data_IF_225247385889
#
_entry.id   IF_225247385889
#
_cell.length_a   1.000
_cell.length_b   1.000
_cell.length_c   1.000
_cell.angle_alpha   90.00
_cell.angle_beta   90.00
_cell.angle_gamma   90.00
#
_symmetry.space_group_name_H-M   'P 1'
#
loop_
_entity.id
_entity.type
_entity.pdbx_description
1 polymer ?
#
# COMPACT_ATOMS: atom_id res chain seq x y z
N UNK A 1 -63.17 83.24 -37.24
CA UNK A 1 -63.73 82.28 -37.33
C UNK A 1 -63.50 80.93 -37.55
N UNK A 2 -63.27 80.24 -36.28
CA UNK A 2 -63.55 78.13 -36.62
C UNK A 2 -62.51 77.39 -37.58
N UNK A 3 -61.98 77.13 -36.95
CA UNK A 3 -61.92 75.13 -37.31
C UNK A 3 -60.84 74.59 -37.83
N UNK A 4 -59.93 73.69 -37.49
CA UNK A 4 -59.38 72.23 -37.27
C UNK A 4 -59.26 72.04 -38.79
N UNK A 5 -57.90 71.23 -38.73
CA UNK A 5 -57.46 69.79 -38.79
C UNK A 5 -58.11 68.49 -40.33
N UNK A 6 -57.83 68.14 -40.40
CA UNK A 6 -56.65 66.98 -40.42
C UNK A 6 -55.54 66.55 -41.76
N UNK A 7 -53.93 65.83 -40.51
CA UNK A 7 -53.39 64.61 -41.06
C UNK A 7 -54.10 63.07 -41.69
N UNK A 8 -53.38 62.54 -42.58
CA UNK A 8 -51.97 62.05 -42.16
C UNK A 8 -51.31 61.18 -42.87
N UNK A 9 -50.02 61.32 -43.03
CA UNK A 9 -49.18 59.32 -43.40
C UNK A 9 -48.00 59.19 -42.90
N UNK A 10 -47.11 58.61 -41.29
CA UNK A 10 -46.02 57.79 -42.69
C UNK A 10 -45.72 56.39 -41.13
N UNK A 11 -45.46 55.56 -41.99
CA UNK A 11 -45.18 54.20 -41.62
C UNK A 11 -44.02 54.56 -39.86
N UNK A 12 -44.13 53.95 -39.31
CA UNK A 12 -42.64 53.51 -38.26
C UNK A 12 -42.95 51.68 -37.62
N UNK A 13 -41.51 51.38 -37.72
CA UNK A 13 -41.27 50.21 -37.57
C UNK A 13 -40.83 49.92 -36.28
N UNK A 14 -41.13 49.23 -34.87
CA UNK A 14 -40.83 48.32 -33.76
C UNK A 14 -40.46 47.75 -33.76
N UNK A 15 -39.08 47.56 -33.02
CA UNK A 15 -38.08 46.51 -32.73
C UNK A 15 -38.50 46.36 -30.84
N UNK A 16 -38.25 45.44 -30.91
CA UNK A 16 -39.20 44.58 -29.60
C UNK A 16 -37.59 44.34 -29.29
N UNK A 17 -36.88 44.87 -27.83
CA UNK A 17 -36.14 44.60 -26.70
C UNK A 17 -37.08 43.68 -25.43
N UNK A 18 -36.64 42.34 -25.83
CA UNK A 18 -36.78 41.19 -24.09
C UNK A 18 -35.75 41.82 -23.84
N UNK A 19 -36.06 42.25 -22.00
CA UNK A 19 -35.31 42.01 -21.43
C UNK A 19 -35.59 40.57 -20.27
N UNK A 20 -34.18 39.47 -20.58
CA UNK A 20 -34.21 38.80 -19.44
C UNK A 20 -33.82 39.07 -18.50
N UNK A 21 -34.72 38.76 -17.56
CA UNK A 21 -34.41 39.35 -15.74
C UNK A 21 -33.86 37.77 -15.65
N UNK A 22 -32.26 37.70 -15.62
CA UNK A 22 -31.63 36.60 -14.89
C UNK A 22 -32.30 36.68 -13.25
N UNK A 23 -32.81 35.72 -12.49
CA UNK A 23 -33.47 35.81 -11.16
C UNK A 23 -31.89 34.59 -11.22
N UNK A 24 -31.12 35.54 -10.44
CA UNK A 24 -29.92 34.78 -9.51
C UNK A 24 -30.68 34.22 -8.60
N UNK A 25 -30.88 32.56 -8.34
CA UNK A 25 -31.53 32.29 -7.22
C UNK A 25 -29.87 31.92 -6.74
N UNK A 26 -30.07 32.21 -5.18
CA UNK A 26 -28.72 32.38 -4.61
C UNK A 26 -28.73 30.85 -4.29
N UNK A 27 -27.15 30.27 -5.16
CA UNK A 27 -26.90 28.75 -4.47
C UNK A 27 -26.79 28.75 -3.14
N UNK A 28 -27.23 28.24 -2.27
CA UNK A 28 -27.39 28.09 -0.92
C UNK A 28 -25.64 27.43 -0.61
N UNK A 29 -24.72 27.96 -0.76
CA UNK A 29 -23.98 27.29 0.10
C UNK A 29 -24.42 26.18 1.14
N UNK A 30 -24.50 24.88 0.72
CA UNK A 30 -25.17 24.04 2.33
C UNK A 30 -24.06 24.25 3.43
N UNK A 31 -24.60 25.00 4.09
CA UNK A 31 -23.87 24.82 5.27
C UNK A 31 -22.92 23.95 6.26
N UNK A 32 -22.03 24.20 5.94
CA UNK A 32 -21.26 23.10 5.73
C UNK A 32 -20.96 22.40 7.22
N UNK A 33 -21.44 21.56 7.58
CA UNK A 33 -21.58 21.42 8.92
C UNK A 33 -20.46 21.10 9.99
N UNK A 34 -19.98 21.83 10.62
CA UNK A 34 -18.66 22.07 11.45
C UNK A 34 -19.00 21.17 12.96
N UNK A 35 -18.55 19.76 12.21
CA UNK A 35 -18.60 18.55 13.70
C UNK A 35 -17.07 19.04 14.56
N UNK A 36 -17.08 19.19 15.16
CA UNK A 36 -15.72 19.52 16.28
C UNK A 36 -16.01 17.91 16.94
N UNK A 37 -14.59 17.42 17.06
CA UNK A 37 -14.06 16.17 17.71
C UNK A 37 -13.14 16.42 18.94
N UNK A 38 -12.66 15.77 19.72
CA UNK A 38 -11.43 15.72 20.45
C UNK A 38 -10.23 15.31 20.04
N UNK A 39 -10.65 14.10 19.01
CA UNK A 39 -9.17 13.39 17.58
C UNK A 39 -10.08 13.37 16.88
N UNK A 40 -9.21 14.20 15.86
CA UNK A 40 -9.05 13.78 14.40
C UNK A 40 -7.79 13.06 13.95
N UNK A 41 -8.49 11.92 13.58
CA UNK A 41 -7.54 10.66 12.44
C UNK A 41 -7.33 10.52 11.23
N UNK A 42 -6.17 11.17 10.66
CA UNK A 42 -6.54 10.72 9.05
C UNK A 42 -5.62 9.62 8.87
N UNK A 43 -6.41 8.87 7.87
CA UNK A 43 -5.95 7.43 8.02
C UNK A 43 -6.37 5.90 8.46
N UNK A 44 -7.53 5.25 7.69
CA UNK A 44 -7.67 4.29 8.63
C UNK A 44 -6.88 2.88 8.42
N UNK A 45 -5.57 3.03 8.52
CA UNK A 45 -4.57 2.16 8.69
C UNK A 45 -4.86 1.19 10.01
N UNK A 46 -4.00 -0.18 9.90
CA UNK A 46 -4.11 -0.53 11.34
C UNK A 46 -3.98 0.36 12.45
N UNK A 47 -3.29 1.38 12.47
CA UNK A 47 -2.36 1.70 13.16
C UNK A 47 -3.56 3.48 14.24
N UNK A 48 -4.33 3.51 12.46
CA UNK A 48 -5.65 4.62 12.97
C UNK A 48 -6.76 3.79 13.44
N UNK A 49 -7.58 2.87 13.54
CA UNK A 49 -8.03 1.68 13.77
C UNK A 49 -7.66 1.69 15.46
N UNK A 50 -6.72 1.06 15.56
CA UNK A 50 -6.07 1.08 16.89
C UNK A 50 -6.35 2.47 17.82
N UNK A 51 -5.94 3.29 17.10
CA UNK A 51 -5.82 4.73 17.73
C UNK A 51 -7.11 5.16 18.32
N UNK A 52 -8.14 4.99 17.43
CA UNK A 52 -9.22 5.24 17.22
C UNK A 52 -10.22 4.47 18.16
N UNK A 53 -9.97 3.38 18.35
CA UNK A 53 -10.77 2.51 19.55
C UNK A 53 -10.19 2.93 20.59
N UNK A 54 -8.54 3.14 20.77
CA UNK A 54 -8.39 3.54 22.24
C UNK A 54 -8.88 4.79 22.90
N UNK A 55 -8.97 5.66 22.09
CA UNK A 55 -9.46 7.12 22.23
C UNK A 55 -10.88 7.04 22.51
N UNK A 56 -11.38 6.40 21.98
CA UNK A 56 -12.94 5.91 22.28
C UNK A 56 -13.36 5.97 23.69
N UNK A 57 -12.42 4.13 24.47
CA UNK A 57 -12.07 3.92 25.55
C UNK A 57 -11.78 4.82 26.02
N UNK A 58 -11.01 5.84 26.15
CA UNK A 58 -10.71 7.05 26.92
C UNK A 58 -11.97 8.13 26.63
N UNK A 59 -12.80 7.56 26.02
CA UNK A 59 -14.13 8.92 26.51
C UNK A 59 -14.38 9.76 25.22
N UNK A 60 -13.06 9.67 24.53
CA UNK A 60 -12.96 10.52 23.50
C UNK A 60 -13.98 10.84 22.19
N UNK A 61 -14.54 11.77 21.97
CA UNK A 61 -15.21 11.68 20.60
C UNK A 61 -13.78 11.49 19.16
N UNK A 62 -14.33 10.97 18.24
CA UNK A 62 -13.35 10.59 17.28
C UNK A 62 -13.85 10.76 16.24
N UNK A 63 -12.84 11.27 15.22
CA UNK A 63 -13.55 10.89 14.10
C UNK A 63 -12.04 10.15 12.89
N UNK A 64 -12.63 8.90 12.62
CA UNK A 64 -11.48 8.21 11.75
C UNK A 64 -11.80 8.44 10.35
N UNK A 65 -10.97 9.20 9.45
CA UNK A 65 -10.96 9.72 7.86
C UNK A 65 -10.20 8.50 7.23
N UNK A 66 -11.00 7.83 6.93
CA UNK A 66 -10.31 6.70 5.92
C UNK A 66 -10.39 7.24 3.68
N UNK A 67 -8.85 7.74 3.52
CA UNK A 67 -8.86 7.59 2.26
C UNK A 67 -9.79 6.77 1.15
N UNK A 68 -9.68 5.79 1.04
CA UNK A 68 -10.48 4.49 0.03
C UNK A 68 -11.64 4.03 0.85
N UNK A 69 -12.47 3.11 0.34
CA UNK A 69 -13.63 2.65 1.44
C UNK A 69 -12.67 1.48 2.54
N UNK A 70 -12.01 1.26 2.89
CA UNK A 70 -11.40 -0.05 3.40
C UNK A 70 -10.35 0.47 4.42
N UNK A 71 -11.02 -0.12 5.87
CA UNK A 71 -9.97 0.22 6.84
C UNK A 71 -9.16 -0.86 7.62
N UNK A 72 -8.05 -0.66 8.08
CA UNK A 72 -6.82 -1.73 8.22
C UNK A 72 -5.69 -1.52 7.43
N UNK A 73 -5.84 -0.99 5.97
CA UNK A 73 -4.59 -1.06 5.75
C UNK A 73 -3.97 -2.33 5.11
N UNK A 74 -2.58 -2.21 5.47
CA UNK A 74 -1.84 -3.42 4.77
C UNK A 74 -2.66 -4.48 5.11
N UNK A 75 -2.62 -4.95 6.57
CA UNK A 75 -3.46 -5.95 7.21
C UNK A 75 -4.45 -6.42 6.82
N UNK A 76 -5.37 -5.70 6.19
CA UNK A 76 -7.12 -5.78 5.37
C UNK A 76 -6.56 -6.31 3.60
N UNK A 77 -5.42 -5.70 3.62
CA UNK A 77 -5.26 -5.18 1.85
C UNK A 77 -4.20 -6.15 1.09
N UNK A 78 -3.94 -7.54 2.00
CA UNK A 78 -3.35 -8.61 1.29
C UNK A 78 -2.27 -9.04 2.46
N UNK A 79 -1.75 -8.19 3.21
CA UNK A 79 -0.65 -8.93 4.44
C UNK A 79 -1.59 -9.21 5.59
N UNK A 80 -1.31 -10.78 5.21
CA UNK A 80 -2.17 -11.95 6.23
C UNK A 80 -1.17 -12.80 6.79
N UNK A 81 -0.12 -12.63 6.30
CA UNK A 81 1.31 -13.41 7.32
C UNK A 81 1.91 -12.20 8.52
N UNK A 82 1.95 -11.47 9.03
CA UNK A 82 2.72 -11.04 10.03
C UNK A 82 3.89 -11.53 10.22
N UNK A 83 4.71 -10.63 9.78
CA UNK A 83 6.06 -10.41 10.21
C UNK A 83 6.48 -10.24 11.77
N UNK A 84 6.60 -11.16 12.42
CA UNK A 84 6.59 -11.14 13.82
C UNK A 84 8.53 -11.61 14.31
N UNK A 85 9.28 -10.86 15.67
CA UNK A 85 10.49 -11.29 15.87
C UNK A 85 9.93 -10.98 17.38
N UNK A 86 9.67 -10.32 18.24
CA UNK A 86 9.36 -10.49 19.63
C UNK A 86 7.84 -10.27 19.95
N UNK A 87 7.06 -11.56 19.75
CA UNK A 87 5.88 -11.19 19.82
C UNK A 87 5.27 -10.98 21.38
N UNK A 88 6.02 -10.26 22.53
CA UNK A 88 5.70 -10.13 24.20
C UNK A 88 5.99 -8.44 23.63
N UNK A 89 6.44 -8.03 22.86
CA UNK A 89 6.36 -7.07 22.60
C UNK A 89 4.79 -6.20 22.01
N UNK A 90 4.16 -7.03 20.91
CA UNK A 90 2.78 -7.03 20.72
C UNK A 90 1.49 -6.40 22.06
N UNK A 91 1.38 -5.82 22.30
CA UNK A 91 0.19 -5.56 23.40
C UNK A 91 -1.47 -4.62 23.46
N UNK A 92 -1.71 -4.64 23.82
CA UNK A 92 -2.78 -4.01 23.91
C UNK A 92 -3.73 -3.80 23.02
N UNK A 93 -4.36 -2.92 22.02
CA UNK A 93 -5.62 -3.14 21.02
C UNK A 93 -4.88 -3.82 19.90
N UNK A 94 -3.59 -4.22 19.49
CA UNK A 94 -3.03 -4.98 18.52
C UNK A 94 -3.12 -6.27 19.13
N UNK A 95 -2.83 -6.60 20.04
CA UNK A 95 -2.53 -8.03 21.40
C UNK A 95 -4.44 -8.70 21.30
N UNK A 96 -5.12 -7.51 21.52
CA UNK A 96 -6.55 -8.07 20.99
C UNK A 96 -7.22 -8.36 19.92
N UNK A 97 -6.63 -7.45 18.81
CA UNK A 97 -6.88 -7.95 17.33
C UNK A 97 -6.57 -8.90 17.05
N UNK A 98 -5.15 -9.67 17.76
CA UNK A 98 -5.06 -11.22 16.87
C UNK A 98 -5.47 -12.12 17.69
N UNK A 99 -5.93 -11.99 19.15
CA UNK A 99 -6.41 -12.60 20.22
C UNK A 99 -8.22 -12.84 19.50
N UNK A 100 -9.11 -11.83 18.86
CA UNK A 100 -10.12 -11.87 17.85
C UNK A 100 -10.14 -12.62 16.91
N UNK A 101 -8.74 -12.81 16.13
CA UNK A 101 -8.14 -13.23 14.69
C UNK A 101 -8.43 -14.81 15.32
N UNK A 102 -7.83 -15.38 16.75
CA UNK A 102 -8.39 -16.54 17.25
C UNK A 102 -9.29 -16.76 17.16
N UNK A 103 -10.03 -16.17 18.15
CA UNK A 103 -11.75 -16.26 18.53
C UNK A 103 -12.30 -16.64 17.09
N UNK A 104 -12.59 -16.12 16.13
CA UNK A 104 -12.69 -16.52 14.69
C UNK A 104 -12.58 -17.72 14.27
N UNK A 105 -11.30 -18.00 14.09
CA UNK A 105 -10.94 -19.06 13.71
C UNK A 105 -10.89 -20.08 14.47
N UNK A 106 -10.79 -20.33 15.87
CA UNK A 106 -12.01 -21.18 17.04
C UNK A 106 -12.79 -21.97 16.70
N UNK A 107 -13.80 -21.26 15.57
CA UNK A 107 -15.43 -21.27 15.44
C UNK A 107 -15.34 -22.53 13.88
N UNK A 108 -15.62 -23.63 14.35
CA UNK A 108 -15.38 -24.72 13.01
C UNK A 108 -16.16 -24.39 11.48
N UNK A 109 -17.24 -23.51 11.70
CA UNK A 109 -18.24 -22.66 10.39
C UNK A 109 -17.55 -21.28 9.45
N UNK A 110 -15.79 -21.24 10.33
CA UNK A 110 -15.21 -20.22 9.96
C UNK A 110 -13.99 -20.88 8.93
N UNK A 111 -14.04 -22.11 8.61
CA UNK A 111 -13.27 -23.48 8.24
C UNK A 111 -14.11 -23.47 6.68
N UNK A 112 -13.90 -23.07 5.59
CA UNK A 112 -14.81 -23.27 4.47
C UNK A 112 -13.93 -23.94 3.59
N UNK A 113 -12.93 -24.07 3.61
CA UNK A 113 -12.10 -24.44 2.22
C UNK A 113 -10.95 -25.55 2.83
N UNK A 114 -10.98 -25.30 4.05
CA UNK A 114 -10.41 -26.33 4.66
C UNK A 114 -10.69 -26.83 6.03
N UNK A 115 -10.32 -28.09 6.65
CA UNK A 115 -10.72 -27.64 8.14
C UNK A 115 -9.66 -27.05 9.25
N UNK A 116 -10.01 -27.02 10.30
CA UNK A 116 -9.03 -26.59 11.25
C UNK A 116 -7.54 -27.13 11.35
N UNK A 117 -7.87 -28.52 11.55
CA UNK A 117 -6.66 -29.22 11.86
C UNK A 117 -5.91 -29.63 10.27
N UNK A 118 -6.53 -29.66 9.57
CA UNK A 118 -5.97 -29.66 8.14
C UNK A 118 -4.76 -28.46 7.64
N UNK A 119 -5.47 -27.36 8.25
CA UNK A 119 -4.13 -26.07 8.72
C UNK A 119 -3.09 -26.34 9.35
N UNK A 120 -1.60 -26.64 8.95
CA UNK A 120 -0.53 -26.43 9.42
C UNK A 120 0.20 -24.93 9.94
N UNK A 121 -0.57 -24.00 9.37
CA UNK A 121 0.13 -22.77 9.71
C UNK A 121 1.11 -22.40 9.22
N UNK A 122 1.90 -21.47 9.60
CA UNK A 122 3.57 -20.91 8.80
C UNK A 122 4.33 -20.62 10.21
N UNK A 123 5.28 -21.36 10.64
CA UNK A 123 6.52 -21.36 11.36
C UNK A 123 5.88 -20.47 12.97
N UNK A 124 4.46 -21.26 13.17
CA UNK A 124 4.15 -20.27 14.96
C UNK A 124 3.08 -21.77 15.01
N UNK A 125 3.29 -21.91 16.94
CA UNK A 125 1.93 -23.01 17.50
C UNK A 125 0.86 -22.41 17.07
N UNK A 126 0.21 -21.97 16.38
CA UNK A 126 -0.82 -21.12 15.74
C UNK A 126 -2.24 -21.66 16.85
N UNK A 127 -1.88 -22.58 17.23
CA UNK A 127 -3.09 -22.46 18.34
C UNK A 127 -2.90 -22.63 19.61
N UNK A 128 -1.78 -23.03 20.12
CA UNK A 128 -1.95 -22.80 21.33
C UNK A 128 -1.30 -21.85 22.15
N UNK A 129 -1.03 -20.70 21.19
CA UNK A 129 -0.96 -19.49 21.71
C UNK A 129 -2.19 -19.13 21.86
N UNK A 130 -2.08 -17.56 22.79
CA UNK A 130 -3.41 -17.11 22.90
C UNK A 130 -3.87 -16.39 21.85
N UNK A 131 -2.94 -15.90 21.38
CA UNK A 131 -3.30 -14.86 19.91
C UNK A 131 -2.52 -15.76 18.17
N UNK A 132 -3.93 -15.45 17.08
CA UNK A 132 -3.13 -16.11 15.74
C UNK A 132 -2.73 -15.28 15.06
N UNK A 133 -1.41 -15.70 14.78
CA UNK A 133 -0.78 -14.37 13.58
C UNK A 133 -0.49 -14.49 11.68
N UNK A 134 -1.42 -15.16 11.82
CA UNK A 134 -2.15 -15.64 10.14
C UNK A 134 -3.46 -15.46 9.89
N UNK A 135 -3.79 -15.03 8.95
CA UNK A 135 -5.41 -14.63 9.00
C UNK A 135 -5.21 -14.22 7.61
N UNK A 136 -6.97 -14.66 6.73
CA UNK A 136 -7.27 -13.90 5.82
C UNK A 136 -7.58 -12.36 5.59
N UNK A 137 -7.14 -11.66 4.50
CA UNK A 137 -7.29 -10.01 4.90
C UNK A 137 -8.86 -9.68 5.06
N UNK A 138 -9.90 -10.31 4.28
CA UNK A 138 -11.16 -10.32 4.76
C UNK A 138 -11.64 -10.67 6.09
N UNK A 139 -11.15 -11.34 6.54
CA UNK A 139 -11.16 -11.99 8.27
C UNK A 139 -10.91 -10.56 9.10
N UNK A 140 -9.67 -10.33 8.25
CA UNK A 140 -9.15 -9.21 9.67
C UNK A 140 -9.84 -7.70 9.31
N UNK A 141 -10.43 -7.64 8.32
CA UNK A 141 -11.10 -6.50 7.78
C UNK A 141 -12.64 -6.47 8.97
N UNK A 142 -13.38 -7.60 8.87
CA UNK A 142 -14.34 -8.11 9.61
C UNK A 142 -14.04 -7.79 10.87
N UNK A 143 -13.14 -8.47 11.70
CA UNK A 143 -12.69 -8.06 13.21
C UNK A 143 -12.40 -6.55 13.22
N UNK A 144 -11.64 -5.67 12.48
CA UNK A 144 -11.73 -4.04 12.51
C UNK A 144 -12.91 -3.66 12.85
N UNK A 145 -14.00 -4.33 11.61
CA UNK A 145 -15.09 -3.45 11.73
C UNK A 145 -16.23 -3.93 13.08
N UNK A 146 -15.56 -4.71 13.33
CA UNK A 146 -16.39 -5.45 14.59
C UNK A 146 -15.81 -5.41 15.84
N UNK A 147 -14.50 -4.81 15.69
CA UNK A 147 -13.75 -4.27 16.73
C UNK A 147 -14.55 -2.53 17.35
N UNK A 148 -14.23 -1.75 15.93
CA UNK A 148 -14.93 -0.33 15.72
C UNK A 148 -16.41 0.15 16.27
N UNK A 149 -17.55 -1.19 15.68
CA UNK A 149 -18.58 -0.99 16.08
C UNK A 149 -18.77 -1.14 17.31
N UNK A 150 -18.25 -1.66 18.07
CA UNK A 150 -18.11 -2.00 19.89
C UNK A 150 -17.85 -0.57 20.89
N UNK A 151 -17.25 0.59 19.41
CA UNK A 151 -16.62 1.81 20.58
C UNK A 151 -17.86 2.82 20.16
N UNK A 152 -18.62 3.45 21.43
CA UNK A 152 -19.93 4.02 21.11
C UNK A 152 -19.25 5.71 20.90
N UNK A 153 -17.95 6.36 20.79
CA UNK A 153 -17.35 7.30 20.47
C UNK A 153 -16.73 7.60 18.93
N UNK A 154 -16.62 6.93 17.94
CA UNK A 154 -16.00 6.62 16.85
C UNK A 154 -17.10 7.01 15.32
N UNK A 155 -16.57 8.19 15.08
CA UNK A 155 -17.70 8.03 13.43
C UNK A 155 -16.54 7.71 12.68
N UNK A 156 -16.54 6.84 11.37
CA UNK A 156 -16.13 7.00 10.52
C UNK A 156 -16.49 7.15 8.87
N UNK A 157 -16.13 7.93 8.42
CA UNK A 157 -15.94 8.89 6.96
C UNK A 157 -14.70 7.90 5.64
N UNK A 158 -15.83 7.25 4.91
CA UNK A 158 -14.82 6.74 3.59
C UNK A 158 -14.98 7.70 3.03
N UNK A 159 -13.58 7.52 1.53
CA UNK A 159 -13.25 8.44 0.54
C UNK A 159 -13.10 9.66 0.56
N UNK A 160 -12.27 10.14 1.53
CA UNK A 160 -12.00 11.71 2.47
C UNK A 160 -10.51 11.68 1.75
N UNK A 161 -10.11 11.85 0.69
CA UNK A 161 -8.47 12.52 1.05
C UNK A 161 -8.60 14.30 1.00
N UNK A 162 -7.44 14.61 1.85
CA UNK A 162 -7.07 15.41 2.80
C UNK A 162 -6.56 16.77 1.29
N UNK A 163 -7.59 17.81 1.67
CA UNK A 163 -6.70 18.57 0.65
C UNK A 163 -5.28 19.12 0.91
N UNK A 164 -3.93 18.67 0.58
CA UNK A 164 -2.56 18.77 1.15
C UNK A 164 -2.54 20.28 0.57
N UNK A 165 -2.94 21.31 0.22
CA UNK A 165 -2.28 22.16 -0.69
C UNK A 165 -2.67 23.31 0.57
N UNK A 166 -3.99 23.57 0.50
CA UNK A 166 -4.88 24.59 1.39
C UNK A 166 -5.52 23.99 2.62
N UNK A 167 -5.98 22.76 2.49
CA UNK A 167 -6.68 22.24 3.80
C UNK A 167 -6.25 22.46 5.33
N UNK A 168 -4.75 22.92 5.71
CA UNK A 168 -4.23 22.64 6.99
C UNK A 168 -4.83 24.25 7.52
N UNK A 169 -5.93 24.09 8.37
CA UNK A 169 -5.83 25.65 8.92
C UNK A 169 -4.96 25.45 10.59
N UNK A 170 -4.07 26.39 10.76
CA UNK A 170 -3.65 26.47 11.65
C UNK A 170 -3.70 28.25 12.82
N UNK A 171 -3.70 27.83 13.66
CA UNK A 171 -2.47 29.05 14.57
C UNK A 171 -2.01 28.82 15.44
N UNK A 172 -0.79 29.71 15.17
CA UNK A 172 0.43 29.38 15.48
C UNK A 172 0.91 27.86 15.35
N UNK A 173 1.67 26.92 15.58
CA UNK A 173 1.50 25.63 15.16
C UNK A 173 0.42 24.53 15.71
N UNK A 174 -0.35 25.29 16.19
CA UNK A 174 -1.55 24.29 16.36
C UNK A 174 -2.36 24.20 15.35
N UNK A 175 -2.77 22.88 15.10
CA UNK A 175 -3.56 22.56 14.07
C UNK A 175 -4.70 22.81 14.42
N UNK A 176 -5.99 23.24 13.78
CA UNK A 176 -7.39 23.82 14.06
C UNK A 176 -8.54 22.70 13.40
N UNK A 177 -8.31 22.75 11.86
CA UNK A 177 -9.34 22.26 11.13
C UNK A 177 -8.71 21.56 9.95
N UNK A 178 -8.54 20.28 9.47
CA UNK A 178 -8.15 19.70 8.55
C UNK A 178 -9.80 20.13 6.96
N UNK A 179 -9.30 20.03 6.19
CA UNK A 179 -10.12 20.54 4.66
C UNK A 179 -10.11 18.78 3.86
N UNK A 180 -10.91 18.27 3.53
CA UNK A 180 -10.97 17.41 2.39
C UNK A 180 -10.94 18.06 0.77
N UNK A 181 -10.28 16.64 -0.30
CA UNK A 181 -10.86 17.67 -1.24
C UNK A 181 -12.10 17.62 -1.87
N UNK A 182 -13.07 17.03 -1.53
CA UNK A 182 -14.83 16.93 -1.16
C UNK A 182 -14.90 18.42 -1.15
N UNK A 183 -14.62 19.33 -0.41
CA UNK A 183 -14.63 20.49 0.61
C UNK A 183 -14.70 20.07 2.30
N UNK A 184 -15.47 19.03 2.21
CA UNK A 184 -15.51 18.73 4.08
C UNK A 184 -14.53 19.22 5.12
N UNK A 185 -14.79 19.91 5.61
CA UNK A 185 -14.18 20.55 6.98
C UNK A 185 -14.00 19.41 8.53
N UNK A 186 -12.98 18.95 8.59
CA UNK A 186 -13.14 18.34 10.68
C UNK A 186 -12.56 19.21 11.15
N UNK A 187 -12.96 19.70 12.41
CA UNK A 187 -12.33 20.41 13.45
C UNK A 187 -11.89 19.46 15.10
N UNK A 188 -10.80 19.59 15.29
CA UNK A 188 -10.74 18.64 16.12
C UNK A 188 -9.38 19.59 17.27
N UNK A 189 -9.22 18.85 18.47
CA UNK A 189 -8.32 19.06 19.74
C UNK A 189 -6.82 18.88 19.18
N UNK A 190 -6.92 17.35 18.54
CA UNK A 190 -5.90 16.85 18.44
C UNK A 190 -5.77 16.28 16.82
N UNK A 191 -4.85 16.03 16.22
CA UNK A 191 -4.64 15.36 14.86
C UNK A 191 -3.65 14.53 14.99
N UNK A 192 -3.90 13.24 14.68
CA UNK A 192 -3.17 12.12 14.42
C UNK A 192 -3.18 11.86 12.79
N UNK A 193 -1.51 11.65 11.94
CA UNK A 193 -1.88 11.19 11.16
C UNK A 193 -0.97 9.93 10.97
N UNK A 194 -2.39 8.83 10.60
CA UNK A 194 -2.25 7.68 10.47
C UNK A 194 -2.03 6.79 8.83
N UNK A 195 -2.10 7.67 8.18
CA UNK A 195 -1.33 7.06 6.78
C UNK A 195 0.12 6.95 6.64
N UNK A 196 0.06 5.75 5.71
CA UNK A 196 1.70 5.37 5.11
C UNK A 196 2.32 6.63 4.50
N UNK A 197 1.74 7.23 4.12
CA UNK A 197 1.89 8.54 3.46
C UNK A 197 2.75 9.44 4.63
N UNK A 198 2.40 9.62 5.20
CA UNK A 198 2.77 11.30 6.27
C UNK A 198 1.89 12.26 5.71
N UNK A 199 0.71 12.43 4.79
CA UNK A 199 0.49 13.66 4.21
C UNK A 199 0.08 14.84 5.28
N UNK A 200 -0.39 14.81 6.28
CA UNK A 200 -1.27 15.33 7.01
C UNK A 200 -0.24 15.92 7.90
N UNK A 201 1.00 14.96 7.98
CA UNK A 201 2.06 15.26 8.99
C UNK A 201 2.12 17.00 8.18
N UNK A 202 2.89 15.82 6.78
CA UNK A 202 3.87 16.90 5.62
C UNK A 202 3.09 18.22 5.36
N UNK A 203 2.00 18.20 4.91
CA UNK A 203 1.04 19.33 4.69
C UNK A 203 0.75 20.12 6.04
N UNK A 204 0.87 19.67 7.32
CA UNK A 204 1.21 20.74 8.52
C UNK A 204 2.78 21.56 8.53
N UNK A 205 3.30 21.14 7.78
CA UNK A 205 4.95 21.76 7.82
C UNK A 205 5.52 21.12 8.82
N UNK A 206 5.36 19.58 8.95
CA UNK A 206 5.94 19.09 9.91
C UNK A 206 7.48 18.31 8.79
N UNK A 207 8.79 18.61 9.54
CA UNK A 207 9.96 17.98 9.17
C UNK A 207 10.00 16.61 8.70
N UNK A 208 10.69 16.33 7.94
CA UNK A 208 10.16 15.10 7.93
C UNK A 208 11.65 14.48 6.38
N UNK A 209 12.37 13.48 6.24
CA UNK A 209 12.83 12.68 5.40
C UNK A 209 12.42 11.84 4.43
N UNK A 210 12.91 11.76 3.22
CA UNK A 210 12.04 10.40 2.64
C UNK A 210 13.95 9.49 1.55
N UNK A 211 13.51 8.82 1.96
CA UNK A 211 14.87 7.64 1.12
C UNK A 211 15.39 7.08 2.67
N UNK A 212 17.03 6.91 2.21
CA UNK A 212 17.92 6.15 3.23
C UNK A 212 18.85 7.16 3.78
N UNK A 213 18.59 7.64 5.37
CA UNK A 213 19.40 8.17 5.66
C UNK A 213 20.98 7.70 6.21
N UNK A 214 21.86 8.67 6.17
CA UNK A 214 23.52 7.86 6.01
C UNK A 214 23.72 7.27 7.72
N UNK A 215 24.82 5.99 7.61
CA UNK A 215 24.82 5.62 8.96
C UNK A 215 25.53 7.42 9.66
N UNK A 216 26.02 8.31 9.87
CA UNK A 216 26.42 9.14 10.39
C UNK A 216 25.42 9.71 10.85
N UNK A 217 24.41 10.12 10.70
CA UNK A 217 23.35 10.95 10.83
C UNK A 217 22.78 10.52 12.12
N UNK A 218 22.77 9.34 13.03
CA UNK A 218 22.47 8.87 13.68
C UNK A 218 23.20 7.98 14.86
N UNK A 219 24.18 7.78 13.87
CA UNK A 219 25.57 6.76 14.31
C UNK A 219 24.66 4.89 14.09
N UNK A 220 24.14 4.81 13.24
CA UNK A 220 23.34 3.66 12.46
C UNK A 220 24.70 3.01 12.02
N UNK A 221 24.15 1.56 11.87
CA UNK A 221 25.13 0.67 10.93
C UNK A 221 24.19 0.22 9.70
N UNK A 222 23.02 -0.13 9.95
CA UNK A 222 22.54 -1.10 8.78
C UNK A 222 21.50 0.33 7.95
N UNK A 223 21.39 1.31 7.99
CA UNK A 223 20.84 2.60 7.56
C UNK A 223 21.59 2.88 6.06
N UNK A 224 21.23 3.41 5.29
CA UNK A 224 22.13 3.96 3.92
C UNK A 224 21.86 2.97 3.70
N UNK A 225 23.07 3.31 1.77
CA UNK A 225 23.12 2.16 1.05
C UNK A 225 23.52 0.86 1.40
N UNK A 226 23.52 -0.56 0.85
CA UNK A 226 23.93 -1.55 1.38
C UNK A 226 24.30 -2.69 0.09
N UNK A 227 25.76 -1.95 -0.43
CA UNK A 227 26.34 -2.41 -1.58
C UNK A 227 27.00 -3.74 -1.06
N UNK A 228 27.73 -3.98 0.01
CA UNK A 228 27.82 -4.92 0.53
C UNK A 228 27.36 -6.30 1.05
N UNK A 229 27.96 -7.43 0.13
CA UNK A 229 27.39 -8.63 0.74
C UNK A 229 27.01 -8.84 2.13
N UNK A 230 28.13 -8.57 2.85
CA UNK A 230 28.05 -8.63 4.56
C UNK A 230 27.92 -7.39 5.45
N UNK A 231 27.45 -6.64 6.14
CA UNK A 231 27.72 -5.89 6.94
C UNK A 231 27.68 -6.38 8.89
N UNK A 232 27.78 -4.96 9.44
CA UNK A 232 28.27 -5.31 11.16
C UNK A 232 26.59 -4.80 11.71
N UNK A 233 25.73 -5.27 12.65
CA UNK A 233 25.06 -4.35 13.22
C UNK A 233 25.89 -4.25 14.11
N UNK A 234 25.24 -2.62 15.67
CA UNK A 234 25.69 -2.21 16.24
C UNK A 234 26.60 -3.36 17.08
N UNK A 235 25.29 -4.24 17.53
CA UNK A 235 25.89 -5.18 18.35
C UNK A 235 27.15 -6.12 17.89
N UNK A 236 27.69 -5.88 16.66
CA UNK A 236 29.19 -6.42 15.74
C UNK A 236 28.56 -7.74 15.73
N UNK A 237 26.97 -8.38 15.36
CA UNK A 237 26.79 -9.62 14.88
C UNK A 237 26.20 -9.35 13.24
N UNK A 238 26.83 -10.75 12.91
CA UNK A 238 26.43 -10.72 10.94
C UNK A 238 25.43 -10.04 10.18
N UNK A 239 25.05 -9.07 9.51
CA UNK A 239 23.82 -8.66 8.59
C UNK A 239 23.98 -9.52 7.44
N UNK A 240 23.39 -10.15 6.89
CA UNK A 240 23.34 -10.64 5.62
C UNK A 240 21.99 -9.87 4.63
N UNK A 241 21.68 -8.80 4.77
CA UNK A 241 20.66 -8.07 3.73
C UNK A 241 21.27 -7.53 2.24
N UNK A 242 22.64 -7.77 1.82
CA UNK A 242 22.89 -7.63 0.99
C UNK A 242 23.12 -9.00 -0.35
N UNK A 243 23.44 -10.14 0.27
CA UNK A 243 23.67 -11.49 -0.22
C UNK A 243 22.36 -11.97 -1.21
N UNK A 244 20.98 -11.72 -0.43
CA UNK A 244 20.16 -11.96 -0.99
C UNK A 244 19.15 -10.77 -1.94
N UNK A 245 18.10 -11.73 -3.06
CA UNK A 245 17.99 -10.73 -3.95
C UNK A 245 18.48 -10.17 -5.13
N UNK A 246 19.51 -10.76 -5.50
CA UNK A 246 20.21 -10.65 -6.66
C UNK A 246 19.70 -12.00 -7.56
N UNK A 247 20.03 -11.06 -8.60
CA UNK A 247 20.18 -12.01 -9.80
C UNK A 247 21.12 -13.46 -9.96
N UNK A 248 21.55 -14.70 -10.57
CA UNK A 248 22.45 -15.35 -10.75
C UNK A 248 23.34 -14.29 -11.74
N UNK A 249 24.47 -15.37 -11.80
CA UNK A 249 25.87 -14.84 -12.52
C UNK A 249 25.26 -14.74 -14.67
N UNK A 250 25.68 -14.12 -14.87
CA UNK A 250 25.42 -14.53 -16.23
C UNK A 250 23.92 -13.65 -17.05
N UNK A 251 23.71 -13.01 -16.14
CA UNK A 251 22.14 -12.05 -16.31
C UNK A 251 22.21 -10.96 -17.73
N UNK A 252 22.36 -10.65 -19.07
CA UNK A 252 22.69 -9.20 -19.60
C UNK A 252 21.78 -8.28 -18.95
N UNK A 253 21.94 -7.14 -19.05
CA UNK A 253 21.46 -5.78 -19.17
C UNK A 253 20.80 -4.69 -19.74
N UNK A 254 21.25 -5.63 -21.03
CA UNK A 254 21.57 -4.41 -22.66
C UNK A 254 19.87 -5.01 -23.19
N UNK A 255 19.42 -4.24 -24.20
CA UNK A 255 18.51 -4.36 -25.12
C UNK A 255 18.61 -5.84 -26.10
N UNK A 256 20.25 -5.93 -26.81
CA UNK A 256 20.46 -7.23 -27.40
C UNK A 256 21.73 -7.36 -26.19
N UNK A 257 21.56 -8.87 -26.09
CA UNK A 257 22.38 -9.58 -24.86
C UNK A 257 23.63 -9.48 -25.20
N UNK A 258 24.35 -9.17 -24.37
CA UNK A 258 25.69 -8.92 -24.17
C UNK A 258 26.72 -7.54 -25.17
N UNK A 259 25.77 -6.76 -25.54
CA UNK A 259 25.86 -5.87 -26.50
C UNK A 259 25.74 -4.54 -25.79
N UNK A 260 26.57 -3.71 -24.92
CA UNK A 260 26.28 -2.46 -24.06
C UNK A 260 25.71 -1.24 -24.97
N UNK A 261 25.90 -1.51 -26.10
CA UNK A 261 25.97 -0.38 -27.38
C UNK A 261 24.26 -0.14 -27.75
N UNK A 262 23.91 -1.33 -27.64
CA UNK A 262 22.46 -1.49 -27.14
C UNK A 262 21.47 -0.81 -26.41
N UNK A 263 21.86 0.05 -25.43
CA UNK A 263 21.19 0.04 -24.45
C UNK A 263 20.57 -0.57 -23.46
N UNK A 264 20.18 -0.28 -22.10
CA UNK A 264 19.60 -1.18 -21.08
C UNK A 264 18.53 -0.85 -21.52
N UNK A 265 18.06 -2.74 -20.83
CA UNK A 265 16.20 -3.36 -21.05
C UNK A 265 15.66 -2.29 -20.32
N UNK A 266 14.42 -2.22 -19.81
CA UNK A 266 13.47 -1.62 -19.17
C UNK A 266 13.65 -1.69 -17.90
N UNK A 267 13.83 -0.82 -16.52
CA UNK A 267 13.49 -0.73 -15.56
C UNK A 267 15.06 -0.53 -14.99
N UNK A 268 16.03 -1.43 -15.74
CA UNK A 268 17.58 -0.97 -15.16
C UNK A 268 18.06 0.58 -15.08
N UNK A 269 18.59 0.42 -14.31
CA UNK A 269 19.32 1.98 -13.76
C UNK A 269 20.80 1.61 -14.32
N UNK A 270 21.26 2.75 -14.99
CA UNK A 270 22.44 2.83 -15.29
C UNK A 270 23.60 3.30 -14.50
N UNK A 271 22.94 3.67 -13.13
CA UNK A 271 23.56 4.41 -11.56
C UNK A 271 24.53 3.00 -11.23
N UNK A 272 25.50 3.58 -10.77
CA UNK A 272 26.36 2.44 -10.11
C UNK A 272 25.19 2.25 -8.60
N UNK A 273 25.55 1.00 -8.25
CA UNK A 273 25.48 0.71 -6.40
C UNK A 273 25.91 1.98 -5.54
N UNK A 274 25.39 2.56 -5.06
CA UNK A 274 25.87 3.74 -4.11
C UNK A 274 27.03 2.72 -3.00
N UNK A 275 27.70 3.97 -2.40
CA UNK A 275 28.75 3.56 -1.31
C UNK A 275 28.22 3.24 0.18
N UNK A 276 28.52 2.16 0.37
CA UNK A 276 27.92 1.39 1.57
C UNK A 276 27.49 2.42 2.79
N UNK A 277 26.57 2.59 3.59
CA UNK A 277 26.19 3.46 4.65
C UNK A 277 25.97 4.94 4.17
N UNK A 278 26.32 5.37 2.87
CA UNK A 278 25.68 6.88 2.32
C UNK A 278 23.73 6.73 2.44
N UNK A 279 23.86 8.15 2.17
CA UNK A 279 22.15 8.29 2.46
C UNK A 279 22.06 8.23 0.33
N UNK A 280 20.58 7.95 0.33
CA UNK A 280 19.87 8.36 -1.32
C UNK A 280 18.50 8.45 -0.99
N UNK A 281 17.64 9.28 -2.20
CA UNK A 281 16.54 9.27 -2.13
C UNK A 281 15.69 8.07 -2.17
N UNK A 282 16.34 7.10 -2.09
CA UNK A 282 15.51 5.66 -2.73
C UNK A 282 14.91 4.85 -1.36
N UNK A 283 13.39 4.57 -1.70
CA UNK A 283 13.21 3.88 -0.57
C UNK A 283 12.82 2.70 -0.68
N UNK A 284 12.24 1.81 -0.09
CA UNK A 284 12.02 0.38 -0.52
C UNK A 284 11.10 0.20 -1.16
N UNK A 285 10.97 -0.87 -2.47
CA UNK A 285 10.08 -0.85 -3.17
C UNK A 285 8.72 -1.56 -3.04
N UNK A 286 7.93 -1.46 -3.85
CA UNK A 286 6.11 -1.10 -3.64
C UNK A 286 6.17 -2.59 -4.53
N UNK A 287 5.01 -3.14 -4.02
CA UNK A 287 4.30 -4.60 -4.72
C UNK A 287 2.71 -4.19 -4.37
N UNK A 288 2.05 -5.54 -4.80
CA UNK A 288 0.63 -5.59 -4.24
C UNK A 288 0.83 -7.24 -3.39
N UNK A 289 0.50 -7.06 -2.35
CA UNK A 289 0.36 -8.42 -1.54
C UNK A 289 -0.92 -8.91 -1.75
N UNK A 290 -0.53 -10.33 -2.61
CA UNK A 290 -1.42 -11.05 -3.19
C UNK A 290 -2.03 -12.16 -2.49
N UNK A 291 -3.53 -12.26 -2.34
CA UNK A 291 -4.24 -13.47 -1.65
C UNK A 291 -3.98 -14.55 -2.88
N UNK A 292 -3.54 -15.12 -2.65
CA UNK A 292 -3.62 -16.49 -3.69
C UNK A 292 -3.96 -17.80 -3.01
N UNK A 293 -5.02 -18.86 -3.80
CA UNK A 293 -5.29 -19.89 -3.63
C UNK A 293 -5.40 -21.03 -4.52
N UNK A 294 -5.01 -22.24 -4.63
CA UNK A 294 -5.00 -23.29 -5.88
C UNK A 294 -6.38 -24.50 -5.75
N UNK A 295 -7.01 -23.59 -5.23
CA UNK A 295 -8.29 -24.28 -5.13
C UNK A 295 -9.52 -24.11 -5.86
N UNK A 296 -9.56 -24.78 -7.22
CA UNK A 296 -10.00 -24.62 -8.15
C UNK A 296 -12.21 -24.24 -8.45
N UNK A 297 -12.70 -23.87 -7.16
CA UNK A 297 -13.21 -23.65 -7.28
C UNK A 297 -13.68 -21.59 -6.10
N UNK A 298 -12.62 -21.72 -5.79
CA UNK A 298 -12.39 -20.14 -5.48
C UNK A 298 -11.19 -19.48 -6.28
N UNK A 299 -10.11 -20.33 -6.87
CA UNK A 299 -9.27 -19.60 -7.97
C UNK A 299 -9.70 -18.78 -9.07
N UNK A 300 -9.05 -17.85 -9.20
CA UNK A 300 -8.93 -17.13 -10.51
C UNK A 300 -7.69 -16.99 -11.21
N UNK A 301 -7.43 -17.79 -12.75
CA UNK A 301 -6.12 -17.75 -13.09
C UNK A 301 -6.05 -16.43 -13.68
N UNK A 302 -4.49 -16.46 -13.46
CA UNK A 302 -3.80 -15.22 -13.81
C UNK A 302 -4.28 -15.28 -15.14
N UNK A 303 -4.38 -13.83 -16.03
CA UNK A 303 -4.46 -13.31 -16.92
C UNK A 303 -3.75 -12.52 -17.87
N UNK A 304 -3.11 -12.09 -18.75
CA UNK A 304 -2.61 -11.61 -19.72
C UNK A 304 -3.08 -10.04 -19.58
N UNK A 305 -2.72 -9.16 -18.68
CA UNK A 305 -3.00 -7.64 -18.95
C UNK A 305 -3.11 -7.07 -19.92
N UNK A 306 -3.92 -6.55 -20.30
CA UNK A 306 -3.64 -5.07 -21.76
C UNK A 306 -2.25 -4.21 -21.37
N UNK A 307 -1.68 -4.19 -22.41
CA UNK A 307 -0.64 -3.45 -22.76
C UNK A 307 0.54 -4.01 -22.14
N UNK A 308 0.14 -5.47 -21.81
CA UNK A 308 1.24 -5.88 -21.66
C UNK A 308 2.47 -6.58 -22.55
N UNK A 309 3.91 -6.27 -22.04
CA UNK A 309 5.10 -5.74 -22.90
C UNK A 309 5.91 -6.96 -22.27
N UNK A 310 6.16 -8.10 -23.69
CA UNK A 310 7.24 -8.76 -23.02
C UNK A 310 8.66 -8.53 -22.40
N UNK A 311 9.14 -7.29 -23.26
CA UNK A 311 10.54 -6.61 -22.98
C UNK A 311 10.79 -5.99 -21.98
N UNK A 312 9.89 -5.76 -21.11
CA UNK A 312 9.48 -5.66 -20.10
C UNK A 312 10.02 -7.07 -18.48
N UNK A 313 9.86 -8.07 -19.17
CA UNK A 313 9.95 -9.21 -17.96
C UNK A 313 11.13 -9.80 -18.97
N UNK A 314 11.96 -9.36 -19.59
CA UNK A 314 13.36 -9.95 -20.89
C UNK A 314 14.44 -10.27 -19.30
N UNK A 315 14.44 -9.73 -18.19
CA UNK A 315 15.40 -10.18 -17.20
C UNK A 315 15.17 -11.31 -16.56
N UNK A 316 13.76 -11.46 -16.85
CA UNK A 316 13.35 -12.55 -15.69
C UNK A 316 13.54 -13.97 -16.44
N UNK A 317 13.18 -13.66 -17.99
CA UNK A 317 13.89 -14.61 -19.08
C UNK A 317 14.95 -15.30 -18.76
N UNK A 318 15.97 -13.80 -19.27
CA UNK A 318 17.50 -14.21 -18.83
C UNK A 318 17.94 -15.08 -17.45
N UNK A 319 17.12 -14.43 -16.52
CA UNK A 319 17.55 -15.18 -15.48
C UNK A 319 17.82 -16.69 -15.26
N UNK A 320 16.38 -16.94 -15.77
CA UNK A 320 16.32 -18.54 -15.92
C UNK A 320 17.15 -19.00 -17.04
N UNK A 321 17.00 -18.65 -17.88
CA UNK A 321 18.24 -18.89 -18.90
C UNK A 321 19.39 -19.05 -18.59
N UNK A 322 19.86 -17.91 -17.68
CA UNK A 322 21.44 -18.15 -17.42
C UNK A 322 21.78 -19.16 -16.44
N UNK A 323 20.91 -19.90 -15.95
CA UNK A 323 21.00 -21.59 -14.90
C UNK A 323 21.39 -22.35 -15.52
N UNK A 324 22.63 -22.83 -14.99
CA UNK A 324 23.16 -24.33 -15.59
C UNK A 324 22.53 -25.10 -14.56
N UNK A 325 22.56 -26.55 -15.48
CA UNK A 325 22.28 -27.79 -14.67
C UNK A 325 20.95 -27.53 -13.79
N UNK A 326 20.25 -28.02 -12.78
CA UNK A 326 18.65 -28.44 -12.66
C UNK A 326 18.55 -26.47 -12.22
N UNK A 327 17.55 -26.92 -12.45
CA UNK A 327 16.81 -25.19 -12.02
C UNK A 327 16.15 -24.88 -11.03
N UNK A 328 16.30 -26.58 -10.47
CA UNK A 328 16.08 -26.37 -8.89
C UNK A 328 17.57 -25.68 -7.65
N UNK A 329 18.00 -26.09 -8.33
CA UNK A 329 19.67 -25.48 -8.05
C UNK A 329 20.59 -24.10 -8.31
N UNK A 330 19.24 -22.89 -8.88
CA UNK A 330 19.61 -21.62 -9.21
C UNK A 330 20.11 -21.19 -8.11
N UNK A 331 19.14 -21.65 -7.15
CA UNK A 331 19.69 -20.47 -6.02
C UNK A 331 19.59 -20.95 -4.80
N UNK A 332 20.33 -21.29 -3.80
CA UNK A 332 20.78 -21.74 -2.84
C UNK A 332 19.95 -21.39 -1.51
N UNK A 333 18.80 -20.59 -1.59
CA UNK A 333 18.28 -20.13 -0.50
C UNK A 333 17.05 -20.08 -1.09
N UNK A 334 15.81 -19.87 0.03
CA UNK A 334 14.16 -19.76 -0.47
C UNK A 334 13.61 -20.83 -1.21
N UNK A 335 12.51 -20.45 -1.81
CA UNK A 335 12.00 -21.54 -3.24
C UNK A 335 13.20 -21.74 -4.18
N UNK A 336 13.34 -23.05 -4.33
CA UNK A 336 13.96 -23.27 -5.32
C UNK A 336 14.11 -22.81 -6.95
N UNK A 337 12.48 -22.60 -7.35
CA UNK A 337 11.90 -22.38 -8.23
C UNK A 337 11.32 -21.49 -8.81
N UNK A 338 10.42 -20.72 -7.89
CA UNK A 338 9.60 -19.81 -8.07
C UNK A 338 10.02 -17.97 -7.14
N UNK A 339 9.80 -17.57 -7.77
CA UNK A 339 10.31 -16.44 -7.14
C UNK A 339 9.70 -14.91 -6.71
N UNK A 340 9.15 -16.13 -5.69
CA UNK A 340 8.15 -15.35 -4.34
C UNK A 340 8.05 -16.38 -3.32
N UNK A 341 7.79 -16.01 -2.34
CA UNK A 341 7.66 -16.89 -1.50
C UNK A 341 5.90 -16.68 -1.07
N UNK A 342 5.54 -17.96 -0.90
CA UNK A 342 4.32 -18.38 -1.04
C UNK A 342 3.69 -18.98 0.53
N UNK A 343 3.42 -18.06 1.47
CA UNK A 343 3.22 -18.34 3.05
C UNK A 343 1.84 -18.58 3.38
N UNK A 344 1.74 -20.62 3.79
CA UNK A 344 -0.02 -20.46 4.31
C UNK A 344 -0.35 -19.42 5.21
N UNK A 345 -2.04 -19.28 4.94
CA UNK A 345 -2.93 -18.53 5.57
C UNK A 345 -3.89 -20.09 5.11
N UNK A 346 -5.28 -19.53 6.63
CA UNK A 346 -6.17 -20.60 6.89
C UNK A 346 -7.39 -20.01 5.18
N UNK A 347 -8.25 -21.40 5.32
CA UNK A 347 -8.81 -21.32 4.31
C UNK A 347 -8.00 -21.67 2.68
N UNK A 348 -6.80 -22.69 2.45
CA UNK A 348 -6.06 -22.87 1.69
C UNK A 348 -5.75 -21.25 0.57
N UNK A 349 -5.43 -20.36 1.27
CA UNK A 349 -5.18 -19.45 1.51
C UNK A 349 -3.76 -19.14 1.81
N UNK A 350 -2.99 -17.99 1.02
CA UNK A 350 -1.43 -17.60 1.04
C UNK A 350 -1.16 -16.28 0.96
N UNK A 351 -0.02 -16.04 1.72
CA UNK A 351 0.09 -14.39 1.82
C UNK A 351 1.81 -14.75 1.22
N UNK A 352 1.86 -13.97 -0.07
CA UNK A 352 2.71 -13.65 -1.16
C UNK A 352 3.71 -12.47 -0.43
N UNK A 353 4.90 -12.55 -0.88
CA UNK A 353 6.25 -12.02 -0.40
C UNK A 353 7.09 -12.13 -1.91
N UNK A 354 8.23 -10.78 -2.13
CA UNK A 354 9.59 -11.00 -3.33
C UNK A 354 9.97 -12.24 -2.45
N UNK A 355 10.66 -12.59 -3.28
CA UNK A 355 12.49 -13.35 -3.48
C UNK A 355 13.41 -13.34 -4.71
N UNK A 356 14.36 -13.39 -4.81
CA UNK A 356 15.17 -13.35 -5.81
C UNK A 356 15.51 -12.20 -6.35
N UNK A 357 15.98 -11.89 -7.52
CA UNK A 357 16.29 -10.56 -8.49
C UNK A 357 15.78 -9.96 -9.19
N UNK A 358 14.62 -10.99 -9.34
CA UNK A 358 13.24 -10.89 -10.17
C UNK A 358 11.87 -10.78 -9.82
N UNK A 359 11.21 -10.20 -9.23
CA UNK A 359 9.90 -10.57 -8.10
C UNK A 359 8.68 -9.82 -8.23
N UNK A 360 8.15 -9.78 -7.33
CA UNK A 360 6.36 -8.87 -7.31
C UNK A 360 6.93 -7.55 -6.97
N UNK A 361 8.27 -7.12 -6.16
CA UNK A 361 8.44 -5.83 -5.79
C UNK A 361 9.27 -5.35 -6.98
N UNK A 362 8.49 -4.27 -7.66
CA UNK A 362 8.44 -3.23 -8.76
C UNK A 362 9.78 -2.28 -8.32
N UNK A 363 11.11 -2.85 -8.41
CA UNK A 363 12.36 -1.75 -8.04
C UNK A 363 12.19 -0.67 -8.43
N UNK A 364 12.64 0.42 -7.56
CA UNK A 364 12.52 2.25 -8.50
C UNK A 364 11.05 2.91 -9.41
N UNK A 365 9.82 1.96 -9.18
CA UNK A 365 8.67 2.63 -10.00
C UNK A 365 7.85 3.63 -8.57
N UNK A 366 8.56 3.52 -7.56
CA UNK A 366 8.16 3.50 -6.52
C UNK A 366 8.81 5.32 -5.91
N UNK A 367 9.74 5.77 -6.24
CA UNK A 367 10.78 6.76 -5.48
C UNK A 367 10.15 8.00 -5.49
N UNK A 368 9.05 7.98 -6.62
CA UNK A 368 7.85 9.76 -6.15
C UNK A 368 6.84 9.48 -5.80
N UNK A 369 6.55 8.24 -5.21
CA UNK A 369 5.68 8.15 -5.00
C UNK A 369 5.08 9.01 -3.42
N UNK A 370 6.11 9.37 -2.50
CA UNK A 370 6.13 10.14 -1.20
C UNK A 370 5.56 11.70 -1.46
N UNK A 371 6.19 12.50 -2.60
CA UNK A 371 5.82 13.30 -3.03
C UNK A 371 4.77 13.34 -4.35
N UNK A 372 4.17 12.86 -4.90
CA UNK A 372 3.28 12.43 -5.49
C UNK A 372 1.91 13.26 -5.56
N UNK A 373 1.70 13.65 -6.12
CA UNK A 373 0.25 14.11 -5.95
C UNK A 373 -0.61 13.05 -6.37
N UNK A 374 -2.19 13.20 -5.68
CA UNK A 374 -2.73 12.19 -5.86
C UNK A 374 -2.90 11.09 -6.84
N UNK A 375 -3.48 12.08 -8.38
CA UNK A 375 -3.28 11.62 -9.54
C UNK A 375 -2.08 10.71 -9.90
N UNK A 376 -1.05 11.43 -9.34
CA UNK A 376 0.43 10.44 -9.72
C UNK A 376 0.41 8.58 -8.87
N UNK A 377 0.20 9.24 -7.51
CA UNK A 377 -0.31 7.70 -6.53
C UNK A 377 -1.11 6.91 -7.50
N UNK A 378 -2.02 7.31 -7.99
CA UNK A 378 -2.94 6.73 -8.76
C UNK A 378 -2.31 5.70 -10.27
N UNK A 379 -1.42 6.77 -10.81
CA UNK A 379 -0.73 6.30 -12.28
C UNK A 379 0.60 5.55 -11.49
N UNK A 380 1.07 5.48 -10.26
CA UNK A 380 2.17 4.37 -9.85
C UNK A 380 1.38 3.28 -9.36
N UNK A 381 0.36 3.00 -8.47
CA UNK A 381 -0.40 2.07 -8.48
C UNK A 381 -0.56 1.32 -9.66
N UNK A 382 -1.57 2.16 -10.38
CA UNK A 382 -1.98 1.37 -11.84
C UNK A 382 -1.22 0.89 -12.14
N UNK A 383 0.55 1.03 -12.48
CA UNK A 383 1.70 0.72 -12.81
C UNK A 383 2.40 -0.80 -12.07
N UNK A 384 2.35 -0.18 -10.98
CA UNK A 384 2.20 -1.75 -10.33
C UNK A 384 1.60 -2.64 -10.30
N UNK A 385 0.71 -2.80 -10.14
CA UNK A 385 -0.46 -3.65 -10.29
C UNK A 385 -0.40 -4.56 -12.00
N UNK A 386 -0.29 -3.36 -12.88
CA UNK A 386 0.13 -4.11 -14.23
C UNK A 386 1.30 -4.82 -14.53
N UNK A 387 2.23 -4.42 -13.74
CA UNK A 387 3.73 -4.90 -13.65
C UNK A 387 3.48 -6.46 -13.10
N UNK A 388 2.57 -6.19 -12.05
CA UNK A 388 2.83 -7.64 -10.65
C UNK A 388 1.90 -8.64 -11.73
N UNK A 389 0.28 -8.29 -12.19
CA UNK A 389 -0.37 -9.02 -13.31
C UNK A 389 0.42 -9.90 -14.30
N UNK A 390 1.20 -9.29 -15.17
CA UNK A 390 2.36 -9.34 -16.17
C UNK A 390 3.07 -10.43 -15.36
N UNK A 391 3.88 -9.98 -14.26
CA UNK A 391 4.92 -11.27 -13.90
C UNK A 391 4.00 -12.68 -13.71
N UNK A 392 3.14 -12.14 -13.40
CA UNK A 392 2.43 -14.05 -12.98
C UNK A 392 1.93 -14.46 -14.14
N UNK A 393 0.97 -13.67 -14.95
CA UNK A 393 0.74 -14.49 -16.57
C UNK A 393 2.21 -15.00 -16.94
N UNK A 394 3.32 -14.10 -16.63
CA UNK A 394 4.60 -14.67 -17.45
C UNK A 394 5.49 -16.06 -17.20
N UNK A 395 5.09 -15.88 -15.73
CA UNK A 395 5.85 -17.17 -14.42
C UNK A 395 4.72 -18.06 -15.11
N UNK A 396 3.40 -18.11 -14.80
CA UNK A 396 2.46 -19.05 -15.65
C UNK A 396 2.44 -19.78 -16.92
N UNK A 397 2.47 -18.69 -18.04
CA UNK A 397 2.20 -19.13 -19.31
C UNK A 397 3.12 -19.03 -19.88
N UNK A 398 4.39 -17.41 -20.45
CA UNK A 398 5.24 -17.83 -20.99
C UNK A 398 6.14 -18.77 -21.44
N UNK A 399 6.43 -19.16 -22.60
CA UNK A 399 7.12 -20.35 -23.30
C UNK A 399 8.62 -20.32 -22.75
N UNK A 400 9.23 -19.09 -22.45
CA UNK A 400 10.50 -18.43 -22.13
C UNK A 400 10.83 -19.02 -20.69
N UNK A 401 9.47 -19.10 -19.92
CA UNK A 401 9.76 -19.94 -18.41
C UNK A 401 10.02 -21.58 -18.30
N UNK A 402 10.76 -21.99 -17.73
CA UNK A 402 10.88 -23.18 -17.56
C UNK A 402 9.79 -24.25 -17.38
N UNK A 403 9.43 -25.37 -17.78
CA UNK A 403 8.22 -25.75 -17.86
C UNK A 403 7.66 -26.35 -16.46
N UNK A 404 9.05 -26.61 -15.90
CA UNK A 404 8.67 -27.01 -14.18
C UNK A 404 8.48 -25.92 -13.26
N UNK A 405 8.92 -24.49 -13.72
CA UNK A 405 8.33 -23.44 -12.79
C UNK A 405 6.83 -23.14 -13.23
N UNK A 406 6.34 -23.21 -14.40
CA UNK A 406 5.13 -22.54 -15.25
C UNK A 406 4.26 -24.12 -14.44
N UNK A 407 4.44 -25.11 -14.24
CA UNK A 407 3.61 -26.10 -13.84
C UNK A 407 3.18 -25.57 -12.72
N UNK A 408 4.20 -25.21 -11.49
CA UNK A 408 3.80 -25.04 -10.62
C UNK A 408 3.17 -23.72 -9.96
N UNK A 409 3.06 -22.70 -10.82
CA UNK A 409 3.03 -21.51 -10.86
C UNK A 409 1.35 -21.51 -11.75
N UNK A 410 1.33 -22.14 -12.26
CA UNK A 410 -0.34 -22.36 -13.20
C UNK A 410 -1.19 -22.96 -12.06
N UNK A 411 -0.59 -23.86 -11.26
CA UNK A 411 -1.57 -24.16 -10.01
C UNK A 411 -2.16 -22.87 -9.36
N UNK A 412 -1.62 -21.90 -9.18
CA UNK A 412 -2.50 -20.77 -8.33
C UNK A 412 -2.99 -19.50 -8.97
N UNK A 413 -3.95 -19.05 -8.52
CA UNK A 413 -4.57 -17.84 -9.20
C UNK A 413 -5.18 -17.12 -8.14
N UNK A 414 -5.71 -15.69 -8.42
CA UNK A 414 -6.18 -14.94 -7.38
C UNK A 414 -7.48 -15.65 -6.83
N UNK A 415 -7.37 -14.86 -5.26
CA UNK A 415 -9.21 -15.48 -4.74
C UNK A 415 -10.49 -14.98 -5.44
N UNK A 416 -11.49 -15.41 -5.48
CA UNK A 416 -12.82 -15.09 -5.69
C UNK A 416 -13.13 -14.46 -4.39
N UNK A 417 -12.91 -15.11 -3.07
CA UNK A 417 -13.19 -14.60 -2.01
C UNK A 417 -12.99 -13.73 -1.15
N UNK A 418 -12.17 -12.73 -1.21
CA UNK A 418 -10.83 -12.09 -0.57
C UNK A 418 -11.14 -10.88 -0.78
N UNK A 419 -11.19 -9.92 -1.91
CA UNK A 419 -11.80 -8.82 -1.84
C UNK A 419 -12.75 -8.17 -2.97
N UNK A 420 -13.74 -6.89 -2.81
CA UNK A 420 -14.67 -6.97 -3.28
C UNK A 420 -14.53 -6.72 -4.50
N UNK A 421 -13.43 -6.04 -5.64
CA UNK A 421 -13.11 -6.81 -6.58
C UNK A 421 -13.49 -7.82 -7.44
N UNK A 422 -14.39 -8.47 -9.14
CA UNK A 422 -14.03 -9.31 -9.66
C UNK A 422 -13.06 -10.40 -9.81
N UNK A 423 -11.94 -9.56 -9.77
CA UNK A 423 -10.48 -9.87 -10.12
C UNK A 423 -9.77 -10.68 -9.29
N UNK A 424 -10.20 -10.73 -7.64
CA UNK A 424 -9.63 -11.20 -6.93
C UNK A 424 -8.58 -10.30 -6.56
N UNK A 425 -8.10 -9.13 -6.80
CA UNK A 425 -6.89 -8.16 -6.08
C UNK A 425 -7.23 -7.24 -5.30
N UNK A 426 -6.44 -7.09 -4.41
CA UNK A 426 -6.75 -5.70 -3.44
C UNK A 426 -6.19 -4.75 -4.32
N UNK A 427 -6.83 -3.70 -3.57
CA UNK A 427 -6.93 -2.25 -4.45
C UNK A 427 -6.06 -1.61 -3.42
N UNK A 428 -5.05 -2.02 -2.26
CA UNK A 428 -4.45 -1.52 -1.34
C UNK A 428 -2.88 -2.07 -2.30
N UNK A 429 -2.18 -0.50 -2.70
CA UNK A 429 -0.52 -0.82 -2.88
C UNK A 429 -0.21 -1.28 -1.63
N UNK A 430 1.45 -1.62 -1.66
CA UNK A 430 1.87 -1.89 -0.17
C UNK A 430 2.85 -1.09 -0.14
N UNK A 431 2.30 -0.26 0.64
CA UNK A 431 3.34 1.22 1.00
C UNK A 431 4.10 0.50 2.09
N UNK A 432 5.80 0.62 1.77
CA UNK A 432 6.58 -0.06 3.06
C UNK A 432 7.12 1.24 3.52
N UNK A 433 7.12 2.59 3.30
CA UNK A 433 8.19 3.30 3.77
C UNK A 433 7.54 4.59 2.80
N UNK A 434 7.45 5.80 3.24
CA UNK A 434 7.02 7.14 2.33
C UNK A 434 8.13 8.08 3.28
N UNK A 435 6.92 8.90 4.06
CA UNK A 435 7.68 9.48 4.60
C UNK A 435 8.20 9.82 6.23
N UNK A 436 9.25 9.71 6.73
CA UNK A 436 9.61 9.66 8.65
C UNK A 436 9.83 10.82 8.88
N UNK A 437 9.01 11.13 9.59
CA UNK A 437 9.00 12.43 10.64
C UNK A 437 10.12 12.47 11.59
N UNK A 438 11.07 14.18 11.36
CA UNK A 438 12.14 14.08 12.13
C UNK A 438 11.56 15.39 13.06
N UNK A 439 11.55 14.61 14.53
CA UNK A 439 11.13 15.24 16.13
C UNK A 439 12.42 15.36 16.75
N UNK A 440 11.72 15.49 17.37
CA UNK A 440 12.84 15.57 19.13
C UNK A 440 13.06 14.41 19.46
N UNK A 441 12.80 13.27 18.89
CA UNK A 441 13.44 11.73 19.17
C UNK A 441 12.70 10.91 17.86
N UNK A 442 14.05 10.53 17.11
CA UNK A 442 13.98 9.71 15.98
C UNK A 442 14.20 8.04 15.90
N UNK A 443 12.98 7.47 15.93
CA UNK A 443 13.54 5.56 16.04
C UNK A 443 14.37 5.43 15.45
N UNK A 444 15.59 4.83 15.95
CA UNK A 444 16.77 4.00 15.34
C UNK A 444 16.95 2.69 15.23
N UNK A 445 17.85 2.52 14.96
CA UNK A 445 18.66 0.71 14.90
C UNK A 445 18.84 0.15 16.22
N UNK A 446 19.40 1.61 17.27
CA UNK A 446 19.26 0.88 18.81
C UNK A 446 17.84 1.18 19.66
N UNK A 447 16.83 1.61 18.86
CA UNK A 447 15.67 0.76 19.41
C UNK A 447 15.67 -0.89 18.97
N UNK A 448 15.99 -1.13 17.85
CA UNK A 448 15.54 -2.43 17.24
C UNK A 448 16.50 -3.56 18.10
N UNK A 449 17.77 -3.11 18.45
CA UNK A 449 18.79 -3.75 18.89
C UNK A 449 18.85 -4.09 20.46
N UNK A 450 17.79 -2.94 20.96
CA UNK A 450 17.71 -2.55 22.54
C UNK A 450 19.50 -2.25 22.94
N UNK A 451 19.79 -1.26 22.66
CA UNK A 451 21.13 -0.78 22.97
C UNK A 451 20.79 0.49 23.80
#
# INVERSE_FOLDING_TARGET
MLSLKPTPSLKNTFAFWFIYFVILIPINASAQIIQSYDVVIYGGTSAGVSAAIQCSRMGKKVILIEPTNRIGGLTTGGLGKTDIGNKQAIGGVSREFYQKIKTYYLKSENWIWETRDAYKGVGYDTFNEDAMWAFEPSVALKVFLEMVKNESNIHIVYNQRLNRKTGIKKEKQVIKSIQMETGQIYQGKIFMDCTYEGDLMAASGVSYTVGRESNSQYGESLNGVQANNFNLTLQKKLSRNGIHHNFIEGVSPYLVKGNPKSGLLPFVSAEKPGVDGQADNKIQAYCYRMTLTNLPENRIPFKKPDGYNELEYELLFRNYEAAKGDIRKMYDYGDPLVPWINSAMPNRKTDINNQKGFSTDFIGQNYLYPEASYAERLKIAALHKKYQQGLMWTLSYHPRIPKEVRAVVSEWGTCKDEFISDSGWTDQLYIREARRMVSDYVMTQKNCEAL
#
